data_IF_275533372702
#
_entry.id   IF_275533372702
#
_cell.length_a   1.000
_cell.length_b   1.000
_cell.length_c   1.000
_cell.angle_alpha   90.00
_cell.angle_beta   90.00
_cell.angle_gamma   90.00
#
_symmetry.space_group_name_H-M   'P 1'
#
loop_
_entity.id
_entity.type
_entity.pdbx_description
1 polymer ?
#
# COMPACT_ATOMS: atom_id res chain seq x y z
N UNK A 1 -35.11 -30.06 36.28
CA UNK A 1 -35.70 -29.52 34.78
C UNK A 1 -34.52 -29.17 34.04
N UNK A 2 -34.51 -30.06 32.52
CA UNK A 2 -33.31 -29.47 32.17
C UNK A 2 -34.39 -29.65 30.82
N UNK A 3 -33.39 -28.31 30.51
CA UNK A 3 -34.38 -27.86 28.90
C UNK A 3 -33.69 -28.74 27.68
N UNK A 4 -34.58 -29.68 27.21
CA UNK A 4 -34.12 -30.24 25.82
C UNK A 4 -33.61 -29.01 24.77
N UNK A 5 -32.51 -29.41 24.25
CA UNK A 5 -32.08 -28.59 23.05
C UNK A 5 -32.90 -29.13 22.09
N UNK A 6 -33.51 -28.57 21.11
CA UNK A 6 -34.24 -29.54 19.82
C UNK A 6 -32.99 -28.87 18.49
N UNK A 7 -32.16 -29.80 18.00
CA UNK A 7 -31.32 -29.44 16.87
C UNK A 7 -32.43 -28.57 16.36
N UNK A 8 -32.05 -27.34 15.59
CA UNK A 8 -32.85 -26.82 14.40
C UNK A 8 -32.16 -27.00 12.68
N UNK A 9 -33.18 -27.83 12.50
CA UNK A 9 -32.74 -27.82 11.37
C UNK A 9 -32.50 -27.02 10.24
N UNK A 10 -31.24 -27.09 9.44
CA UNK A 10 -31.13 -26.65 8.52
C UNK A 10 -31.68 -26.60 6.99
N UNK A 11 -32.64 -25.25 7.27
CA UNK A 11 -33.56 -24.77 6.17
C UNK A 11 -32.73 -25.49 4.77
N UNK A 12 -33.29 -25.70 3.87
CA UNK A 12 -32.98 -26.21 2.53
C UNK A 12 -32.46 -24.94 1.73
N UNK A 13 -31.13 -25.06 0.60
CA UNK A 13 -30.79 -23.64 0.34
C UNK A 13 -31.81 -23.05 -0.66
N UNK A 14 -32.00 -21.90 -0.17
CA UNK A 14 -32.91 -20.65 -0.75
C UNK A 14 -32.16 -20.76 -2.51
N UNK A 15 -32.73 -20.90 -3.47
CA UNK A 15 -32.52 -20.50 -4.64
C UNK A 15 -32.49 -18.73 -4.70
N UNK A 16 -30.90 -18.41 -5.02
CA UNK A 16 -30.79 -16.58 -5.15
C UNK A 16 -31.47 -16.53 -6.06
N UNK A 17 -33.04 -15.80 -6.17
CA UNK A 17 -33.18 -15.00 -7.37
C UNK A 17 -32.27 -14.08 -7.69
N UNK A 18 -31.05 -14.15 -8.45
CA UNK A 18 -30.43 -13.02 -8.80
C UNK A 18 -30.31 -11.58 -9.57
N UNK A 19 -31.22 -10.96 -8.35
CA UNK A 19 -31.94 -9.55 -9.06
C UNK A 19 -30.42 -8.70 -9.73
N UNK A 20 -30.25 -8.35 -10.70
CA UNK A 20 -29.08 -7.90 -11.22
C UNK A 20 -28.78 -6.14 -10.89
N UNK A 21 -29.55 -5.74 -9.88
CA UNK A 21 -29.46 -4.24 -9.51
C UNK A 21 -28.52 -4.15 -8.22
N UNK A 22 -28.47 -4.90 -7.54
CA UNK A 22 -27.49 -5.15 -6.03
C UNK A 22 -26.25 -4.96 -6.47
N UNK A 23 -26.08 -3.94 -6.54
CA UNK A 23 -24.41 -3.12 -6.56
C UNK A 23 -24.44 -3.64 -5.19
N UNK A 24 -23.03 -4.82 -4.86
CA UNK A 24 -22.55 -5.20 -4.13
C UNK A 24 -21.88 -3.78 -3.12
N UNK A 25 -21.98 -3.44 -2.49
CA UNK A 25 -21.59 -2.06 -1.40
C UNK A 25 -20.90 -2.83 -1.05
N UNK A 26 -19.48 -2.10 -1.83
CA UNK A 26 -18.11 -2.78 -0.76
C UNK A 26 -18.05 -1.85 0.71
N UNK A 27 -18.28 -3.15 1.61
CA UNK A 27 -18.29 -2.42 3.38
C UNK A 27 -17.31 -1.98 3.14
N UNK A 28 -15.83 -1.98 3.17
CA UNK A 28 -14.92 -1.49 3.21
C UNK A 28 -14.83 0.03 3.00
N UNK A 29 -15.43 0.81 2.05
CA UNK A 29 -15.57 1.83 1.35
C UNK A 29 -16.38 2.68 2.90
N UNK A 30 -17.09 1.95 3.91
CA UNK A 30 -17.33 2.47 5.11
C UNK A 30 -17.13 2.62 6.05
N UNK A 31 -16.07 1.54 6.13
CA UNK A 31 -15.27 1.09 7.51
C UNK A 31 -14.00 1.97 7.52
N UNK A 32 -13.53 2.27 6.22
CA UNK A 32 -12.19 2.91 6.13
C UNK A 32 -12.21 4.81 6.58
N UNK A 33 -11.18 4.98 7.47
CA UNK A 33 -10.58 6.27 7.70
C UNK A 33 -10.36 6.86 5.97
N UNK A 34 -9.68 6.54 5.15
CA UNK A 34 -9.02 6.60 3.92
C UNK A 34 -10.53 6.60 3.10
N UNK A 35 -11.03 8.03 1.98
CA UNK A 35 -11.61 7.69 1.21
C UNK A 35 -11.30 7.04 0.16
N UNK A 36 -10.09 7.11 -0.25
CA UNK A 36 -9.58 6.77 -1.34
C UNK A 36 -9.53 5.44 -1.83
N UNK A 37 -9.80 5.33 -3.03
CA UNK A 37 -10.00 3.75 -3.49
C UNK A 37 -9.24 2.92 -3.99
N UNK A 38 -9.36 1.54 -3.11
CA UNK A 38 -8.30 0.85 -3.09
C UNK A 38 -7.86 0.26 -4.17
N UNK A 39 -6.84 -0.03 -4.56
CA UNK A 39 -5.84 -0.61 -5.82
C UNK A 39 -5.91 -1.95 -6.24
N UNK A 40 -4.81 -2.36 -4.99
CA UNK A 40 -4.78 -3.79 -5.22
C UNK A 40 -6.28 -4.16 -4.76
N UNK A 41 -6.09 -5.76 -5.35
CA UNK A 41 -7.51 -6.51 -5.50
C UNK A 41 -7.67 -7.62 -4.33
N UNK A 42 -8.70 -7.79 -3.91
CA UNK A 42 -8.90 -9.30 -3.19
C UNK A 42 -8.62 -10.42 -4.25
N UNK A 43 -8.14 -11.32 -3.65
CA UNK A 43 -7.39 -12.92 -4.38
C UNK A 43 -8.39 -13.62 -3.86
N UNK A 44 -10.08 -13.49 -3.83
CA UNK A 44 -11.61 -14.13 -3.25
C UNK A 44 -11.17 -15.78 -3.72
N UNK A 45 -10.52 -15.69 -4.44
CA UNK A 45 -10.25 -17.42 -5.36
C UNK A 45 -9.25 -17.99 -4.83
N UNK A 46 -9.59 -18.52 -3.14
CA UNK A 46 -8.79 -19.38 -2.65
C UNK A 46 -7.84 -20.43 -3.65
N UNK A 47 -8.52 -21.00 -4.34
CA UNK A 47 -7.16 -21.69 -6.06
C UNK A 47 -6.50 -21.24 -6.12
N UNK A 48 -6.45 -19.97 -5.74
CA UNK A 48 -4.78 -19.40 -6.75
C UNK A 48 -3.85 -19.74 -4.98
N UNK A 49 -4.13 -20.14 -4.10
CA UNK A 49 -2.96 -20.47 -3.28
C UNK A 49 -2.84 -22.15 -3.31
N UNK A 50 -3.85 -22.55 -3.53
CA UNK A 50 -3.87 -24.11 -3.39
C UNK A 50 -2.58 -24.59 -3.70
N UNK A 51 -1.92 -24.35 -5.47
CA UNK A 51 -0.53 -24.70 -5.17
C UNK A 51 0.46 -24.49 -4.06
N UNK A 52 0.60 -23.77 -3.52
CA UNK A 52 1.57 -23.58 -2.80
C UNK A 52 2.00 -24.00 -1.37
N UNK A 53 0.65 -24.32 -0.67
CA UNK A 53 0.43 -24.93 0.74
C UNK A 53 1.42 -25.63 1.09
N UNK A 54 2.33 -26.42 0.27
CA UNK A 54 3.30 -27.35 0.85
C UNK A 54 4.72 -26.64 -0.04
N UNK A 55 4.74 -25.44 -0.63
CA UNK A 55 6.06 -25.05 -0.98
C UNK A 55 6.73 -24.64 0.02
N UNK A 56 8.33 -24.69 -0.26
CA UNK A 56 8.77 -23.69 0.64
C UNK A 56 9.15 -22.25 0.18
N UNK A 57 9.28 -21.03 0.68
CA UNK A 57 9.28 -20.12 -0.32
C UNK A 57 10.26 -19.95 -1.46
N UNK A 58 11.53 -20.84 -1.62
CA UNK A 58 12.40 -20.66 -2.44
C UNK A 58 12.31 -21.98 -3.52
N UNK A 59 11.14 -22.35 -3.76
CA UNK A 59 10.55 -23.51 -4.43
C UNK A 59 10.05 -22.76 -5.48
N UNK A 60 8.89 -21.94 -5.15
CA UNK A 60 7.74 -21.02 -5.60
C UNK A 60 7.84 -20.63 -6.50
N UNK A 61 7.24 -20.76 -7.87
CA UNK A 61 7.68 -20.09 -8.91
C UNK A 61 6.49 -19.40 -9.24
N UNK A 62 6.58 -17.62 -9.80
CA UNK A 62 5.11 -17.06 -9.80
C UNK A 62 4.59 -17.00 -11.68
N UNK A 63 3.45 -17.28 -11.44
CA UNK A 63 2.73 -17.39 -12.52
C UNK A 63 3.22 -15.74 -14.00
N UNK A 64 3.65 -16.14 -15.05
CA UNK A 64 4.23 -14.90 -15.19
C UNK A 64 3.12 -13.80 -15.79
N UNK A 65 2.09 -14.00 -15.90
CA UNK A 65 1.13 -13.14 -15.80
C UNK A 65 0.57 -12.43 -15.03
N UNK A 66 1.42 -12.21 -13.55
CA UNK A 66 1.45 -11.99 -12.44
C UNK A 66 2.69 -10.83 -11.96
N UNK A 67 3.73 -10.78 -13.34
CA UNK A 67 5.24 -9.71 -13.10
C UNK A 67 5.21 -9.36 -14.61
N UNK A 68 4.04 -9.52 -15.56
CA UNK A 68 3.91 -8.93 -16.67
C UNK A 68 4.36 -7.24 -17.04
N UNK A 69 3.44 -6.74 -16.32
CA UNK A 69 3.68 -5.42 -16.20
C UNK A 69 4.00 -4.74 -14.69
N UNK A 70 5.00 -3.60 -14.95
CA UNK A 70 5.46 -2.91 -14.00
C UNK A 70 3.92 -2.25 -12.58
N UNK A 71 3.52 -1.78 -13.48
CA UNK A 71 1.98 -1.38 -12.30
C UNK A 71 1.33 -2.93 -11.92
N UNK A 72 1.13 -3.63 -12.75
CA UNK A 72 0.38 -5.01 -12.11
C UNK A 72 1.45 -5.83 -11.17
N UNK A 73 2.61 -5.78 -11.01
CA UNK A 73 3.98 -6.64 -10.70
C UNK A 73 3.53 -6.17 -9.33
N UNK A 74 3.30 -4.77 -9.29
CA UNK A 74 2.89 -4.00 -7.74
C UNK A 74 1.72 -4.04 -6.98
N UNK A 75 0.71 -4.07 -7.65
CA UNK A 75 -0.33 -4.37 -7.48
C UNK A 75 -0.57 -6.06 -7.54
N UNK A 76 -0.23 -6.78 -8.16
CA UNK A 76 -0.09 -8.40 -7.82
C UNK A 76 0.29 -8.50 -6.67
N UNK A 77 1.58 -8.38 -6.20
CA UNK A 77 2.24 -8.08 -4.97
C UNK A 77 1.34 -7.91 -3.68
N UNK A 78 0.73 -6.84 -3.71
CA UNK A 78 -0.28 -6.06 -2.79
C UNK A 78 -1.30 -6.76 -2.61
N UNK A 79 -2.06 -7.70 -3.78
CA UNK A 79 -3.35 -8.12 -3.96
C UNK A 79 -2.83 -9.49 -3.38
N UNK A 80 -2.05 -9.71 -3.24
CA UNK A 80 -0.98 -11.65 -2.56
C UNK A 80 -1.24 -10.96 -1.50
N UNK A 81 -0.56 -9.97 -0.62
CA UNK A 81 -0.28 -9.69 1.44
C UNK A 81 -1.56 -9.05 1.62
N UNK A 82 -2.36 -8.68 0.63
CA UNK A 82 -3.95 -8.36 1.53
C UNK A 82 -4.42 -9.68 1.95
N UNK A 83 -4.66 -10.45 1.67
CA UNK A 83 -4.86 -12.11 1.64
C UNK A 83 -4.34 -12.61 3.11
N UNK A 84 -3.06 -11.73 3.43
CA UNK A 84 -1.67 -11.99 4.63
C UNK A 84 -1.92 -11.75 6.11
N UNK A 85 -2.17 -12.29 6.93
CA UNK A 85 -1.96 -12.19 8.17
C UNK A 85 -1.10 -12.32 9.19
N UNK A 86 0.23 -11.65 9.62
CA UNK A 86 1.05 -12.04 10.76
C UNK A 86 0.58 -11.58 11.96
N UNK A 87 -0.11 -11.82 12.85
CA UNK A 87 -0.74 -11.34 14.09
C UNK A 87 -0.06 -12.50 14.72
N UNK A 88 0.63 -11.56 16.33
CA UNK A 88 1.41 -12.41 17.27
C UNK A 88 1.12 -12.89 18.45
N UNK A 89 1.20 -13.03 20.04
CA UNK A 89 0.84 -13.41 20.80
C UNK A 89 0.84 -12.07 21.55
N UNK A 90 1.58 -11.27 21.04
CA UNK A 90 1.31 -9.52 22.02
C UNK A 90 0.92 -8.98 21.12
N UNK A 91 0.60 -9.10 19.94
CA UNK A 91 -0.23 -8.02 18.78
C UNK A 91 -1.56 -9.04 18.12
N UNK A 92 -2.34 -9.50 18.82
CA UNK A 92 -3.45 -9.68 18.67
C UNK A 92 -4.49 -8.74 17.83
N UNK A 93 -4.90 -8.57 16.95
CA UNK A 93 -5.76 -7.71 16.14
C UNK A 93 -7.57 -8.33 16.12
N UNK A 94 -8.50 -7.70 16.72
CA UNK A 94 -9.44 -7.83 16.98
C UNK A 94 -10.66 -7.87 15.66
N UNK A 95 -10.41 -8.11 14.44
CA UNK A 95 -11.69 -8.38 13.20
C UNK A 95 -11.19 -8.86 12.40
N UNK A 96 -10.68 -10.33 12.44
CA UNK A 96 -10.34 -11.18 11.74
C UNK A 96 -10.92 -10.97 10.05
N UNK A 97 -10.11 -10.24 9.30
CA UNK A 97 -10.40 -10.45 8.26
C UNK A 97 -9.97 -12.07 7.98
N UNK A 98 -10.79 -13.47 7.38
CA UNK A 98 -10.46 -14.77 7.42
C UNK A 98 -9.40 -14.45 6.31
N UNK A 99 -8.29 -14.01 6.33
CA UNK A 99 -6.81 -14.35 5.32
C UNK A 99 -6.10 -15.50 5.60
N UNK A 100 -5.49 -15.68 4.95
CA UNK A 100 -4.78 -16.51 4.28
C UNK A 100 -3.27 -17.25 5.11
N UNK A 101 -3.43 -16.31 6.57
CA UNK A 101 -2.71 -16.42 7.67
C UNK A 101 -1.26 -16.29 7.17
N UNK A 102 0.23 -16.92 7.24
CA UNK A 102 1.35 -16.40 6.75
C UNK A 102 1.69 -17.58 5.54
N UNK A 103 0.16 -17.78 4.49
CA UNK A 103 0.86 -18.54 3.33
C UNK A 103 0.77 -17.52 2.19
N UNK A 104 0.41 -16.38 2.44
CA UNK A 104 0.66 -15.18 1.20
C UNK A 104 2.15 -15.08 1.04
N UNK A 105 3.31 -14.87 2.52
CA UNK A 105 4.10 -14.33 2.78
C UNK A 105 5.07 -14.96 1.60
N UNK A 106 5.36 -16.22 1.39
CA UNK A 106 6.17 -17.41 0.82
C UNK A 106 5.79 -16.48 -0.34
N UNK A 107 4.97 -16.43 -1.19
CA UNK A 107 4.50 -16.34 -2.25
C UNK A 107 4.66 -14.70 -2.84
N UNK A 108 4.33 -13.54 -2.20
CA UNK A 108 4.97 -12.03 -2.21
C UNK A 108 6.67 -12.20 -2.02
N UNK A 109 6.83 -13.11 -1.51
CA UNK A 109 8.77 -12.73 -1.22
C UNK A 109 9.14 -13.19 -2.93
N UNK A 110 8.76 -13.68 -3.75
CA UNK A 110 9.12 -14.35 -5.03
C UNK A 110 8.67 -13.07 -5.58
N UNK A 111 7.80 -12.00 -5.75
CA UNK A 111 8.13 -10.79 -6.53
C UNK A 111 9.19 -10.19 -6.56
N UNK A 112 10.21 -10.17 -5.25
CA UNK A 112 11.52 -9.72 -5.58
C UNK A 112 12.66 -10.55 -6.51
N UNK A 113 13.38 -9.58 -7.07
CA UNK A 113 14.78 -10.20 -7.41
C UNK A 113 15.96 -10.91 -6.23
N UNK A 114 16.68 -11.37 -6.92
CA UNK A 114 17.20 -12.30 -6.49
C UNK A 114 18.20 -11.64 -5.47
N UNK A 115 18.86 -10.10 -6.35
CA UNK A 115 19.95 -9.16 -5.41
C UNK A 115 18.85 -8.56 -4.11
N UNK A 116 17.77 -8.43 -3.87
CA UNK A 116 17.27 -8.06 -2.95
C UNK A 116 16.71 -9.60 -1.82
N UNK A 117 16.54 -10.94 -2.82
CA UNK A 117 16.54 -11.45 -1.76
C UNK A 117 17.96 -12.13 -0.60
N UNK A 118 19.03 -11.89 -1.62
CA UNK A 118 20.06 -12.15 -0.76
C UNK A 118 21.02 -11.07 0.59
N UNK A 119 19.78 -9.60 0.09
CA UNK A 119 20.37 -8.93 1.11
C UNK A 119 18.94 -8.50 2.17
N UNK A 120 18.14 -9.13 1.93
CA UNK A 120 17.15 -9.43 3.05
C UNK A 120 16.42 -10.72 3.16
N UNK A 121 17.07 -11.31 4.16
CA UNK A 121 16.24 -12.85 4.50
C UNK A 121 14.99 -12.93 4.37
N UNK A 122 14.31 -14.03 4.31
CA UNK A 122 12.72 -14.34 4.54
C UNK A 122 12.29 -14.38 5.69
N UNK A 123 13.09 -14.12 6.81
CA UNK A 123 12.64 -14.89 8.47
C UNK A 123 12.95 -13.05 8.32
N UNK A 124 13.50 -12.07 7.54
CA UNK A 124 13.54 -10.65 7.90
C UNK A 124 12.50 -10.14 7.55
N UNK A 125 12.31 -10.79 5.76
CA UNK A 125 11.32 -10.20 5.45
C UNK A 125 10.24 -10.29 5.97
N UNK A 126 9.18 -11.66 6.67
CA UNK A 126 8.22 -12.35 7.51
C UNK A 126 7.91 -10.97 8.73
N UNK A 127 9.17 -11.36 9.35
CA UNK A 127 9.22 -9.99 10.75
C UNK A 127 9.06 -9.06 10.66
N UNK A 128 9.00 -8.09 9.14
CA UNK A 128 8.44 -6.93 8.77
C UNK A 128 7.54 -6.58 8.91
N UNK A 129 6.43 -7.81 8.93
CA UNK A 129 4.82 -7.51 8.84
C UNK A 129 4.45 -8.43 10.15
N UNK A 130 5.26 -8.23 11.15
CA UNK A 130 4.68 -8.58 12.49
C UNK A 130 3.81 -7.69 13.32
N UNK A 131 2.36 -8.26 13.23
CA UNK A 131 1.12 -7.39 13.71
C UNK A 131 0.10 -6.64 12.94
N UNK A 132 0.56 -6.58 11.36
CA UNK A 132 0.01 -6.06 10.23
C UNK A 132 -0.80 -7.82 9.97
N UNK A 133 -2.27 -6.91 9.49
CA UNK A 133 -3.35 -7.90 9.64
C UNK A 133 -4.36 -8.11 8.18
N UNK A 134 -3.73 -6.53 7.35
CA UNK A 134 -4.54 -6.25 5.99
C UNK A 134 -3.84 -5.15 5.79
N UNK A 135 -3.47 -5.12 4.36
CA UNK A 135 -2.65 -3.96 3.72
C UNK A 135 -3.82 -3.79 2.22
N UNK A 136 -3.83 -2.39 1.96
CA UNK A 136 -4.60 -1.70 0.86
C UNK A 136 -3.94 -0.76 0.16
N UNK A 137 -3.53 -0.67 -1.02
CA UNK A 137 -2.85 0.19 -1.65
C UNK A 137 -3.84 1.56 -1.77
N UNK A 138 -3.59 2.52 -1.48
CA UNK A 138 -4.55 3.43 -1.58
C UNK A 138 -3.81 5.06 -2.58
N UNK A 139 -2.38 4.76 -2.70
CA UNK A 139 -1.95 5.40 -3.47
C UNK A 139 -1.13 4.90 -4.58
N UNK A 140 -0.73 4.75 -5.84
CA UNK A 140 0.35 4.10 -6.88
C UNK A 140 0.55 5.51 -7.76
N UNK A 141 1.73 5.92 -7.30
CA UNK A 141 2.00 6.93 -8.76
C UNK A 141 3.32 6.25 -9.59
N UNK A 142 3.66 6.09 -11.13
CA UNK A 142 4.74 5.87 -11.76
C UNK A 142 5.74 7.30 -11.64
N UNK A 143 6.66 7.08 -11.30
CA UNK A 143 7.59 8.08 -11.32
C UNK A 143 8.59 8.31 -12.54
N UNK A 144 9.66 9.20 -12.93
CA UNK A 144 10.54 9.34 -14.23
C UNK A 144 11.20 8.00 -14.26
N UNK A 145 11.52 6.91 -15.05
CA UNK A 145 12.65 5.73 -15.04
C UNK A 145 14.05 6.44 -14.75
N UNK A 146 14.62 5.59 -13.69
CA UNK A 146 16.17 6.17 -13.51
C UNK A 146 16.72 4.50 -13.99
N UNK A 147 17.92 5.10 -14.72
CA UNK A 147 18.99 3.89 -14.31
C UNK A 147 18.95 2.36 -14.58
N UNK A 148 17.73 1.83 -15.45
CA UNK A 148 16.92 0.75 -15.57
C UNK A 148 16.30 0.60 -14.61
N UNK A 149 15.85 1.01 -13.68
CA UNK A 149 14.53 1.24 -12.54
C UNK A 149 13.55 1.64 -13.15
N UNK A 150 12.25 0.83 -12.78
CA UNK A 150 10.58 1.58 -12.87
C UNK A 150 10.17 1.95 -11.55
N UNK A 151 10.42 3.30 -11.28
CA UNK A 151 10.15 3.68 -9.63
C UNK A 151 8.87 3.92 -9.70
N UNK A 152 8.38 3.32 -8.37
CA UNK A 152 6.79 3.94 -8.07
C UNK A 152 6.82 4.84 -6.55
N UNK A 153 5.68 5.78 -6.57
CA UNK A 153 5.69 6.26 -5.71
C UNK A 153 3.77 5.41 -4.92
N UNK A 154 4.60 5.03 -3.14
CA UNK A 154 3.11 4.05 -2.86
C UNK A 154 2.74 4.43 -1.68
N UNK A 155 1.48 4.75 -1.65
CA UNK A 155 0.45 4.76 0.11
C UNK A 155 -0.09 3.60 0.25
N UNK A 156 0.09 3.36 1.61
CA UNK A 156 -0.70 2.41 2.39
C UNK A 156 -1.25 2.20 3.43
N UNK A 157 -2.44 1.84 3.69
CA UNK A 157 -3.66 2.09 4.50
C UNK A 157 -3.50 0.49 4.85
N UNK A 158 -3.13 -0.08 6.58
CA UNK A 158 -2.76 -1.26 7.29
C UNK A 158 -3.93 -1.49 8.12
N UNK A 159 -4.18 -2.42 8.78
CA UNK A 159 -4.73 -2.84 9.74
C UNK A 159 -3.73 -3.97 10.62
N UNK A 160 -3.60 -3.01 11.85
CA UNK A 160 -2.39 -3.62 12.74
C UNK A 160 -3.00 -3.87 13.81
N UNK A 161 -2.34 -4.88 14.80
CA UNK A 161 -2.57 -5.38 16.12
C UNK A 161 -1.90 -4.76 17.02
N UNK A 162 -2.20 -4.68 18.33
CA UNK A 162 -1.58 -3.70 19.58
C UNK A 162 -1.72 -4.95 20.19
N UNK A 163 -0.84 -5.08 20.98
CA UNK A 163 -0.75 -6.04 22.58
C UNK A 163 -2.12 -5.35 23.26
N UNK A 164 -2.75 -6.27 23.74
CA UNK A 164 -4.43 -6.13 24.41
C UNK A 164 -5.71 -6.48 23.49
N UNK A 165 -5.28 -6.72 22.22
CA UNK A 165 -6.24 -6.79 21.05
C UNK A 165 -6.44 -5.73 20.86
N UNK A 166 -6.63 -5.22 20.58
CA UNK A 166 -6.43 -3.24 19.99
C UNK A 166 -6.24 -3.38 18.86
N UNK A 167 -6.92 -2.76 17.99
CA UNK A 167 -6.35 -2.77 16.55
C UNK A 167 -6.54 -1.36 16.11
N UNK A 168 -5.76 -0.66 15.18
CA UNK A 168 -6.04 0.65 14.37
C UNK A 168 -5.90 0.30 12.99
N UNK A 169 -5.70 1.37 12.24
CA UNK A 169 -5.53 1.62 10.87
C UNK A 169 -4.11 2.56 11.11
N UNK A 170 -3.12 2.00 10.14
CA UNK A 170 -2.03 2.90 9.87
C UNK A 170 -1.58 2.97 8.58
N UNK A 171 -1.05 3.82 8.39
CA UNK A 171 -0.26 4.52 7.15
C UNK A 171 1.24 4.28 6.69
N UNK A 172 1.15 4.33 5.97
CA UNK A 172 2.99 4.06 5.26
C UNK A 172 3.02 4.51 3.89
N UNK A 173 3.45 5.45 3.63
CA UNK A 173 4.40 6.00 2.34
C UNK A 173 6.03 5.75 1.75
N UNK A 174 5.94 5.57 0.93
CA UNK A 174 7.88 4.84 0.28
C UNK A 174 7.79 4.99 -1.22
N UNK A 175 8.78 4.33 -1.40
CA UNK A 175 9.57 4.09 -2.60
C UNK A 175 9.33 2.65 -3.11
N UNK A 176 8.77 2.30 -4.41
CA UNK A 176 9.58 0.77 -5.31
C UNK A 176 10.01 1.54 -6.05
N UNK A 177 10.96 0.70 -6.44
CA UNK A 177 11.82 0.03 -7.73
C UNK A 177 11.77 -1.41 -8.09
N UNK A 178 11.71 -1.28 -9.09
CA UNK A 178 10.77 -2.13 -10.50
C UNK A 178 12.74 -2.06 -10.93
N UNK A 179 12.84 -3.94 -11.55
CA UNK A 179 13.73 -4.06 -12.27
C UNK A 179 13.31 -4.93 -13.52
N UNK A 180 13.40 -4.90 -14.77
CA UNK A 180 13.13 -5.98 -15.82
C UNK A 180 14.16 -6.97 -15.68
N UNK A 181 13.75 -8.08 -15.45
CA UNK A 181 14.44 -9.94 -15.19
C UNK A 181 13.36 -10.68 -16.33
N UNK A 182 14.41 -10.87 -17.57
CA UNK A 182 13.74 -11.77 -18.39
C UNK A 182 12.39 -11.69 -18.84
N UNK A 183 12.18 -9.94 -19.15
CA UNK A 183 11.06 -9.87 -19.58
C UNK A 183 10.08 -9.78 -18.89
N UNK A 184 10.70 -10.15 -17.25
CA UNK A 184 9.10 -10.01 -16.32
C UNK A 184 9.63 -8.65 -15.27
N UNK A 185 8.72 -8.28 -14.78
CA UNK A 185 9.44 -7.27 -13.56
C UNK A 185 9.32 -7.63 -12.55
N UNK A 186 10.14 -7.25 -11.57
CA UNK A 186 10.20 -7.85 -10.08
C UNK A 186 10.80 -6.31 -9.39
N UNK A 187 10.61 -6.70 -7.94
CA UNK A 187 10.80 -5.35 -7.11
C UNK A 187 12.41 -5.54 -6.56
N UNK A 188 13.41 -4.87 -6.62
CA UNK A 188 14.25 -4.36 -6.82
C UNK A 188 14.76 -3.82 -5.28
N UNK A 189 13.63 -3.26 -4.94
CA UNK A 189 13.67 -1.83 -3.68
C UNK A 189 12.94 -2.07 -3.18
N UNK A 190 12.85 -1.36 -2.10
CA UNK A 190 11.20 -0.96 -1.15
C UNK A 190 11.82 -0.52 -0.07
N UNK A 191 11.01 1.19 0.06
CA UNK A 191 11.52 1.47 1.34
C UNK A 191 9.95 2.34 1.66
N UNK A 192 9.61 2.10 2.72
CA UNK A 192 8.58 2.73 3.71
C UNK A 192 8.58 2.94 4.67
N UNK A 193 8.01 4.05 4.67
CA UNK A 193 7.95 5.13 6.55
C UNK A 193 6.74 5.05 6.63
N UNK A 194 7.10 4.88 8.31
CA UNK A 194 5.23 5.30 8.55
C UNK A 194 5.23 6.54 8.67
N UNK A 195 3.35 6.98 8.51
CA UNK A 195 3.35 8.48 8.66
C UNK A 195 3.16 8.70 10.21
N UNK A 196 3.50 9.85 10.52
CA UNK A 196 3.08 10.91 11.57
C UNK A 196 1.64 11.05 11.61
N UNK A 197 1.38 10.80 12.59
CA UNK A 197 -0.13 11.01 12.77
C UNK A 197 -0.62 12.29 14.29
N UNK A 198 0.75 12.86 13.95
CA UNK A 198 0.51 14.37 14.91
C UNK A 198 -0.12 15.17 13.85
N UNK A 199 -1.23 16.13 14.70
CA UNK A 199 -1.97 17.43 13.80
C UNK A 199 -0.95 17.51 12.97
N UNK A 200 -1.39 18.66 11.99
CA UNK A 200 -0.68 19.34 10.89
C UNK A 200 -0.28 20.76 11.66
N UNK A 201 -0.59 21.16 13.05
CA UNK A 201 -0.20 22.27 13.84
C UNK A 201 1.44 21.66 14.00
N UNK A 202 1.54 20.57 14.43
CA UNK A 202 2.99 19.86 15.30
C UNK A 202 4.23 19.82 14.11
N UNK A 203 3.51 19.59 12.37
CA UNK A 203 4.36 18.88 11.26
C UNK A 203 5.29 20.73 11.02
N UNK A 204 6.53 20.55 10.89
CA UNK A 204 7.53 21.86 10.64
C UNK A 204 7.03 21.91 9.40
N UNK A 205 7.43 23.30 8.63
CA UNK A 205 7.26 23.69 7.10
C UNK A 205 7.54 22.72 6.79
N UNK A 206 8.74 22.16 6.35
CA UNK A 206 9.02 20.84 5.58
C UNK A 206 8.06 19.75 5.29
N UNK A 207 6.75 19.87 6.02
CA UNK A 207 6.00 18.79 5.74
C UNK A 207 4.46 19.67 5.02
N UNK A 208 5.08 20.54 4.58
CA UNK A 208 4.13 21.77 3.84
C UNK A 208 4.67 22.30 2.48
N UNK A 209 4.04 21.86 1.32
CA UNK A 209 4.83 22.10 0.10
C UNK A 209 4.81 23.70 0.12
N UNK A 210 3.82 24.59 0.07
CA UNK A 210 3.99 26.06 0.10
C UNK A 210 5.54 26.74 1.01
N UNK A 211 5.25 26.08 1.79
CA UNK A 211 6.12 26.42 3.25
C UNK A 211 7.58 26.00 2.58
N UNK A 212 7.67 24.78 1.90
CA UNK A 212 9.05 24.31 1.70
C UNK A 212 9.42 25.01 0.76
N UNK A 213 8.86 25.72 -0.34
CA UNK A 213 8.95 26.06 -2.18
C UNK A 213 9.28 27.59 -1.62
N UNK A 214 8.34 28.21 -0.48
CA UNK A 214 9.42 29.29 -0.11
C UNK A 214 9.92 29.51 0.71
N UNK A 215 10.39 28.64 1.79
CA UNK A 215 11.66 28.88 2.78
C UNK A 215 13.15 28.34 1.74
N UNK A 216 13.01 27.49 1.37
CA UNK A 216 13.87 27.02 0.43
C UNK A 216 13.86 27.56 -1.14
N UNK A 217 13.71 28.11 -1.64
CA UNK A 217 13.82 28.49 -3.13
C UNK A 217 13.48 30.23 -3.00
N UNK A 218 12.49 30.43 -1.87
CA UNK A 218 12.33 31.90 -1.73
C UNK A 218 13.13 32.30 -0.33
N UNK A 219 13.33 32.36 0.34
CA UNK A 219 14.22 33.34 1.25
C UNK A 219 15.33 32.65 1.58
N UNK A 220 15.99 31.22 1.01
CA UNK A 220 17.32 31.10 1.26
C UNK A 220 18.40 30.65 0.20
N UNK A 221 17.41 30.45 -0.94
CA UNK A 221 18.00 30.98 -2.59
C UNK A 221 18.01 32.03 -3.23
N UNK A 222 16.81 33.10 -2.90
CA UNK A 222 16.42 34.10 -2.99
C UNK A 222 15.98 33.87 -4.77
N UNK A 223 15.58 32.89 -5.30
CA UNK A 223 15.52 32.10 -7.17
C UNK A 223 13.87 32.69 -7.01
N UNK A 224 13.08 32.97 -6.12
CA UNK A 224 11.31 32.99 -6.98
C UNK A 224 11.58 34.41 -6.93
N UNK A 225 11.11 35.14 -8.36
CA UNK A 225 10.56 36.11 -9.06
C UNK A 225 9.35 36.45 -8.69
N UNK A 226 8.40 35.37 -9.31
CA UNK A 226 6.91 35.35 -9.36
C UNK A 226 6.62 34.13 -9.20
N UNK A 227 5.99 33.91 -8.17
CA UNK A 227 4.74 32.58 -7.68
C UNK A 227 3.77 32.53 -8.09
N UNK A 228 3.64 31.66 -8.97
CA UNK A 228 2.30 31.58 -9.48
C UNK A 228 1.39 30.53 -8.72
N UNK A 229 -0.56 30.93 -8.74
CA UNK A 229 -1.14 30.50 -8.14
C UNK A 229 -0.50 28.54 -7.46
N UNK A 230 -0.31 27.91 -6.30
CA UNK A 230 -0.64 26.55 -6.46
C UNK A 230 -2.06 25.70 -6.55
N UNK A 231 -1.99 24.93 -7.73
CA UNK A 231 -2.25 23.82 -8.25
C UNK A 231 -3.03 22.71 -7.71
N UNK A 232 -3.76 22.40 -7.71
CA UNK A 232 -4.36 21.21 -6.65
C UNK A 232 -5.41 20.24 -7.56
N UNK A 233 -4.72 19.21 -7.56
CA UNK A 233 -5.88 17.59 -8.66
C UNK A 233 -5.35 16.76 -7.21
N UNK A 234 -6.88 16.58 -6.66
CA UNK A 234 -7.12 15.64 -5.74
C UNK A 234 -5.81 15.67 -5.11
N UNK A 235 -4.75 14.56 -4.55
CA UNK A 235 -3.92 14.71 -3.82
C UNK A 235 -2.57 15.61 -4.28
N UNK A 236 -2.41 15.50 -5.20
CA UNK A 236 -1.08 15.88 -6.57
C UNK A 236 -1.35 17.69 -6.45
N UNK A 237 -0.20 18.13 -5.78
CA UNK A 237 -0.29 19.24 -5.61
C UNK A 237 0.98 19.95 -6.72
N UNK A 238 1.09 21.29 -7.30
CA UNK A 238 1.68 21.91 -8.17
C UNK A 238 2.26 23.15 -7.94
N UNK A 239 3.52 23.15 -7.12
CA UNK A 239 3.58 24.70 -7.36
C UNK A 239 4.86 24.79 -8.72
N UNK A 240 4.25 26.27 -9.30
CA UNK A 240 4.72 27.16 -10.22
C UNK A 240 5.55 28.26 -9.97
N UNK A 241 7.02 28.18 -10.36
CA UNK A 241 7.48 29.96 -10.32
C UNK A 241 8.04 30.34 -11.68
N UNK A 242 8.27 31.75 -11.63
CA UNK A 242 9.60 31.96 -12.75
C UNK A 242 10.69 32.66 -11.27
N UNK A 243 11.86 31.88 -11.97
CA UNK A 243 13.10 32.09 -11.18
C UNK A 243 13.34 33.65 -11.61
N UNK A 244 14.72 33.84 -10.58
CA UNK A 244 15.15 35.27 -10.99
C UNK A 244 16.41 35.30 -12.04
N UNK A 245 16.76 33.85 -12.28
CA UNK A 245 17.68 33.32 -13.40
C UNK A 245 16.55 33.69 -14.89
N UNK A 246 15.19 33.95 -15.07
CA UNK A 246 14.59 33.44 -15.75
C UNK A 246 13.55 32.55 -16.24
N UNK A 247 13.68 31.22 -15.53
CA UNK A 247 13.58 30.02 -15.98
C UNK A 247 12.19 29.75 -15.03
N UNK A 248 11.64 28.76 -15.97
CA UNK A 248 10.77 28.65 -15.18
C UNK A 248 10.78 27.08 -14.44
N UNK A 249 10.21 27.17 -12.63
CA UNK A 249 10.53 26.25 -12.00
C UNK A 249 8.97 25.79 -11.55
N UNK A 250 8.68 24.18 -11.84
CA UNK A 250 7.75 23.28 -11.36
C UNK A 250 7.89 22.61 -10.42
N UNK A 251 7.35 22.08 -9.22
CA UNK A 251 7.50 21.44 -7.67
C UNK A 251 6.28 20.83 -7.78
N UNK A 252 6.41 19.11 -7.48
CA UNK A 252 5.09 18.35 -7.75
C UNK A 252 5.35 17.49 -6.37
N UNK A 253 4.28 17.65 -5.67
CA UNK A 253 4.00 17.08 -4.25
C UNK A 253 3.15 16.53 -4.26
N UNK A 254 3.18 15.55 -3.08
CA UNK A 254 1.79 14.48 -3.07
C UNK A 254 1.25 14.75 -1.69
N UNK A 255 0.13 14.59 -1.40
CA UNK A 255 -0.76 14.92 -0.30
C UNK A 255 -0.58 13.96 0.59
N UNK A 256 -0.17 13.40 1.76
CA UNK A 256 -0.56 12.27 2.65
C UNK A 256 -1.74 12.08 3.03
N UNK A 257 -2.32 11.16 3.62
CA UNK A 257 -3.69 10.49 4.51
C UNK A 257 -2.95 11.57 5.97
N UNK A 258 -2.32 11.61 6.29
CA UNK A 258 -2.38 13.05 7.51
C UNK A 258 -2.53 14.19 7.09
N UNK A 259 -2.37 14.65 6.09
CA UNK A 259 -2.06 15.99 5.19
C UNK A 259 -0.61 16.75 5.14
N UNK A 260 -0.04 15.68 5.54
CA UNK A 260 1.31 16.53 4.74
C UNK A 260 1.83 16.08 3.79
N UNK A 261 2.54 16.87 3.03
CA UNK A 261 3.10 16.97 1.83
C UNK A 261 4.42 16.59 1.43
N UNK A 262 4.23 15.49 0.73
CA UNK A 262 5.91 14.78 -0.16
C UNK A 262 5.86 15.04 -1.46
N UNK A 263 7.93 15.61 -1.32
CA UNK A 263 8.30 16.32 -2.35
C UNK A 263 8.37 14.91 -3.41
N UNK A 264 8.09 14.56 -4.52
CA UNK A 264 8.10 14.17 -5.57
C UNK A 264 9.04 15.07 -6.51
N UNK A 265 9.45 15.79 -7.57
CA UNK A 265 10.08 16.13 -8.44
C UNK A 265 9.97 17.92 -8.34
#
# INVERSE_FOLDING_TARGET
MGAEYEPQTFGQPVERNENPSIRTRDPEKYFRPSRLPIKNTHLNNFEFFNPYYEQNYNEIKLPATLTRTPDGTVLNYFSVLREAENLTQNQLGGCGTVGMAKLPYPIAYNFFTEDYQRRVAYDEYLQSFAGIGHINVIKLNRLPDEKGFTPYFIELETIEGLSKGVTYFAYYYGYIQLKKVHNLYKIDHMKLYGEDFLCAAYHLWQHDAEAVVATMYGNWCNLIKKQLPTKQDGYVKTIDFIGTDGADYRFIFYELTNNTDVLIS
#
